data_IF_624162639801
#
_entry.id   IF_624162639801
#
_cell.length_a   1.000
_cell.length_b   1.000
_cell.length_c   1.000
_cell.angle_alpha   90.00
_cell.angle_beta   90.00
_cell.angle_gamma   90.00
#
_symmetry.space_group_name_H-M   'P 1'
#
loop_
_entity.id
_entity.type
_entity.pdbx_description
1 polymer ?
#
# COMPACT_ATOMS: atom_id res chain seq x y z
N UNK A 1 -29.06 -11.50 22.06
CA UNK A 1 -27.76 -11.45 22.61
C UNK A 1 -27.52 -10.38 21.28
N UNK A 2 -26.45 -9.34 21.91
CA UNK A 2 -26.28 -8.60 20.76
C UNK A 2 -24.89 -9.20 20.20
N UNK A 3 -25.50 -9.07 18.73
CA UNK A 3 -24.79 -9.86 17.47
C UNK A 3 -22.72 -9.04 17.88
N UNK A 4 -21.79 -9.81 17.81
CA UNK A 4 -21.13 -9.47 18.21
C UNK A 4 -20.50 -8.94 16.66
N UNK A 5 -19.77 -7.90 16.78
CA UNK A 5 -19.38 -7.44 15.39
C UNK A 5 -18.43 -7.80 14.54
N UNK A 6 -18.52 -7.84 12.92
CA UNK A 6 -18.26 -8.65 12.49
C UNK A 6 -16.00 -7.58 11.90
N UNK A 7 -15.30 -8.49 12.01
CA UNK A 7 -14.00 -7.77 11.42
C UNK A 7 -13.32 -8.50 10.09
N UNK A 8 -13.90 -7.47 9.33
CA UNK A 8 -12.92 -8.06 7.98
C UNK A 8 -11.04 -7.75 7.99
N UNK A 9 -10.72 -8.62 7.66
CA UNK A 9 -9.18 -8.52 7.42
C UNK A 9 -8.40 -8.40 6.49
N UNK A 10 -8.62 -7.70 5.49
CA UNK A 10 -8.10 -7.88 4.09
C UNK A 10 -6.46 -7.71 4.41
N UNK A 11 -5.93 -9.27 4.03
CA UNK A 11 -4.17 -9.37 4.22
C UNK A 11 -4.01 -9.03 3.25
N UNK A 12 -3.72 -9.21 1.77
CA UNK A 12 -3.46 -8.94 0.45
C UNK A 12 -3.95 -9.89 -0.53
N UNK A 13 -3.41 -10.17 -1.61
CA UNK A 13 -1.81 -10.54 -1.65
C UNK A 13 -1.80 -8.80 -2.49
N UNK A 14 0.02 -8.51 -2.24
CA UNK A 14 0.41 -7.23 -3.01
C UNK A 14 0.31 -7.47 -4.81
N UNK A 15 0.22 -6.45 -5.46
CA UNK A 15 -0.13 -6.29 -6.74
C UNK A 15 -1.70 -6.91 -7.41
N UNK A 16 -2.26 -7.25 -6.40
CA UNK A 16 -3.81 -7.48 -6.83
C UNK A 16 -5.02 -7.08 -5.96
N UNK A 17 -4.57 -4.95 -6.50
CA UNK A 17 -6.07 -4.24 -6.20
C UNK A 17 -5.78 -3.93 -5.02
N UNK A 18 -4.90 -4.05 -4.18
CA UNK A 18 -4.97 -3.47 -2.25
C UNK A 18 -5.14 -2.04 -2.28
N UNK A 19 -3.89 -1.71 -3.27
CA UNK A 19 -4.28 -0.08 -3.35
C UNK A 19 -5.63 0.60 -3.63
N UNK A 20 -6.38 0.06 -5.11
CA UNK A 20 -7.73 0.28 -5.24
C UNK A 20 -8.42 0.09 -4.26
N UNK A 21 -8.82 -0.87 -3.62
CA UNK A 21 -10.12 -1.29 -2.79
C UNK A 21 -9.57 -0.09 -1.57
N UNK A 22 -8.20 0.02 -1.06
CA UNK A 22 -7.93 1.15 0.14
C UNK A 22 -8.44 2.27 -0.04
N UNK A 23 -7.97 3.28 -1.70
CA UNK A 23 -8.06 4.30 -1.82
C UNK A 23 -9.86 4.56 -1.94
N UNK A 24 -10.55 3.45 -2.80
CA UNK A 24 -12.29 3.43 -2.35
C UNK A 24 -12.69 3.43 -1.47
N UNK A 25 -12.02 2.72 -0.12
CA UNK A 25 -12.55 2.68 1.40
C UNK A 25 -12.32 4.11 2.11
N UNK A 26 -10.79 4.60 2.03
CA UNK A 26 -10.79 6.03 2.50
C UNK A 26 -11.09 6.82 1.63
N UNK A 27 -11.41 7.03 0.43
CA UNK A 27 -11.95 8.16 -0.52
C UNK A 27 -13.63 8.19 0.17
N UNK A 28 -14.06 6.57 0.24
CA UNK A 28 -15.63 7.26 0.74
C UNK A 28 -15.84 6.89 2.04
N UNK A 29 -15.18 6.96 3.07
CA UNK A 29 -15.10 6.44 4.60
C UNK A 29 -16.26 7.02 5.22
N UNK A 30 -16.90 8.52 4.97
CA UNK A 30 -18.15 8.68 5.26
C UNK A 30 -19.24 7.74 5.14
N UNK A 31 -19.23 7.80 3.75
CA UNK A 31 -20.21 7.11 2.88
C UNK A 31 -20.69 5.59 3.95
N UNK A 32 -19.38 5.18 3.71
CA UNK A 32 -19.12 3.44 4.36
C UNK A 32 -19.22 3.85 5.55
N UNK A 33 -19.31 4.82 6.24
CA UNK A 33 -19.78 4.83 8.49
C UNK A 33 -21.27 5.05 7.89
N UNK A 34 -21.69 5.75 6.95
CA UNK A 34 -23.31 5.24 6.86
C UNK A 34 -24.20 3.97 7.00
N UNK A 35 -23.05 3.32 6.52
CA UNK A 35 -23.83 1.88 6.23
C UNK A 35 -23.29 0.86 6.96
N UNK A 36 -22.51 1.72 8.34
CA UNK A 36 -22.08 1.02 9.59
C UNK A 36 -20.93 0.42 9.61
N UNK A 37 -20.11 0.75 8.56
CA UNK A 37 -18.54 0.27 8.12
C UNK A 37 -17.93 1.06 8.74
N UNK A 38 -16.97 0.77 9.55
CA UNK A 38 -15.79 1.40 10.72
C UNK A 38 -14.66 1.17 9.80
N UNK A 39 -13.27 1.88 9.39
CA UNK A 39 -11.62 1.73 8.95
C UNK A 39 -11.66 2.24 10.13
N UNK A 40 -10.84 1.47 11.15
CA UNK A 40 -9.87 2.03 12.28
C UNK A 40 -8.99 2.86 11.96
N UNK A 41 -8.57 3.26 12.72
CA UNK A 41 -7.60 4.46 12.38
C UNK A 41 -7.98 6.02 11.89
N UNK A 42 -7.14 6.66 11.52
CA UNK A 42 -7.08 8.25 10.66
C UNK A 42 -7.03 7.89 9.12
N UNK A 43 -6.05 7.12 9.06
CA UNK A 43 -5.85 7.46 7.50
C UNK A 43 -5.00 5.90 7.05
N UNK A 44 -4.67 5.31 5.76
CA UNK A 44 -4.16 4.13 5.24
C UNK A 44 -3.47 3.61 5.94
N UNK A 45 -2.22 4.89 6.26
CA UNK A 45 -1.14 4.55 6.87
C UNK A 45 -1.21 3.69 8.25
N UNK A 46 -2.15 4.20 8.96
CA UNK A 46 -2.49 3.25 10.49
C UNK A 46 -1.80 2.24 10.21
N UNK A 47 -2.59 1.44 9.08
CA UNK A 47 -2.70 0.12 8.70
C UNK A 47 -1.49 -0.52 8.21
N UNK A 48 -0.62 0.08 7.44
CA UNK A 48 0.84 -0.06 7.38
C UNK A 48 1.64 -0.32 8.55
N UNK A 49 1.13 0.91 9.52
CA UNK A 49 1.85 0.47 10.81
C UNK A 49 1.71 -0.63 11.40
N UNK A 50 -0.01 -0.98 11.61
CA UNK A 50 -0.20 -1.95 12.20
C UNK A 50 -0.48 -3.33 11.62
N UNK A 51 0.12 -3.58 10.32
CA UNK A 51 0.88 -4.72 9.52
C UNK A 51 2.20 -4.76 10.23
N UNK A 52 3.10 -3.88 10.03
CA UNK A 52 4.09 -4.25 10.37
C UNK A 52 4.41 -4.25 12.19
N UNK A 53 3.99 -3.91 13.14
CA UNK A 53 3.70 -4.01 14.31
C UNK A 53 3.34 -5.68 14.86
N UNK A 54 2.01 -5.69 13.92
CA UNK A 54 1.51 -7.29 14.39
C UNK A 54 3.04 -8.18 13.78
N UNK A 55 3.89 -8.39 12.58
CA UNK A 55 4.51 -8.55 12.20
C UNK A 55 5.82 -8.60 13.34
N UNK A 56 5.98 -8.30 14.26
CA UNK A 56 7.08 -7.47 15.16
C UNK A 56 7.99 -7.04 14.55
N UNK A 57 7.72 -6.02 13.58
CA UNK A 57 8.70 -5.32 12.98
C UNK A 57 8.63 -4.12 13.78
N UNK A 58 9.47 -2.88 15.01
CA UNK A 58 9.16 -2.08 15.82
C UNK A 58 9.57 -0.85 14.67
N UNK A 59 10.28 -1.36 13.30
CA UNK A 59 10.49 -0.03 13.06
C UNK A 59 11.24 -0.28 11.54
N UNK A 60 10.99 0.32 10.85
CA UNK A 60 11.46 0.09 8.92
C UNK A 60 13.40 0.68 9.41
N UNK A 61 14.01 0.35 8.89
CA UNK A 61 15.54 1.15 8.75
C UNK A 61 15.45 2.37 8.29
N UNK A 62 14.30 2.74 7.30
CA UNK A 62 14.21 3.95 6.45
C UNK A 62 13.57 4.83 6.99
N UNK A 63 12.85 4.47 9.01
CA UNK A 63 11.98 5.36 9.77
C UNK A 63 12.81 5.76 10.85
N UNK A 64 13.75 5.85 11.24
CA UNK A 64 14.81 6.51 12.03
C UNK A 64 13.63 7.11 13.52
N UNK A 65 12.50 7.78 12.85
CA UNK A 65 11.67 8.44 14.23
C UNK A 65 10.81 7.81 14.66
N UNK A 66 10.37 6.43 14.39
CA UNK A 66 8.90 5.93 15.23
C UNK A 66 9.56 4.22 15.32
N UNK A 67 8.81 4.24 17.00
CA UNK A 67 8.16 2.90 16.97
C UNK A 67 6.98 2.56 16.27
N UNK A 68 6.82 1.20 16.02
CA UNK A 68 5.98 1.10 15.46
C UNK A 68 4.71 0.38 16.36
N UNK A 69 5.53 -0.07 17.43
CA UNK A 69 5.14 -0.98 18.37
C UNK A 69 3.46 -0.76 19.20
N UNK A 70 2.81 -1.16 19.35
CA UNK A 70 1.27 -1.22 20.04
C UNK A 70 0.52 -0.16 18.74
N UNK A 71 0.87 -0.46 17.75
CA UNK A 71 0.03 0.15 16.57
C UNK A 71 -1.35 -0.75 16.23
N UNK A 72 -0.82 -2.08 16.07
CA UNK A 72 -1.73 -2.82 16.20
C UNK A 72 -2.69 -3.00 16.78
N UNK A 73 -2.20 -3.05 17.81
CA UNK A 73 -3.33 -2.94 19.52
C UNK A 73 -4.65 -1.92 19.18
N UNK A 74 -4.03 -1.02 19.51
CA UNK A 74 -4.86 0.32 19.06
C UNK A 74 -5.94 0.15 17.97
N UNK A 75 -5.23 -0.40 16.46
CA UNK A 75 -6.48 -0.62 15.63
C UNK A 75 -7.31 -2.05 15.91
N UNK A 76 -7.16 -2.85 16.39
CA UNK A 76 -7.83 -4.48 16.78
C UNK A 76 -8.56 -3.79 18.36
N UNK A 77 -8.30 -2.73 19.06
CA UNK A 77 -9.26 -2.09 19.92
C UNK A 77 -10.44 -1.65 19.24
N UNK A 78 -10.05 -0.69 18.11
CA UNK A 78 -10.95 0.38 17.85
C UNK A 78 -11.77 -0.61 17.08
N UNK A 79 -11.60 -1.79 16.41
CA UNK A 79 -12.06 -2.68 15.57
C UNK A 79 -13.06 -3.62 15.99
N UNK A 80 -12.74 -3.61 17.57
CA UNK A 80 -13.08 -4.49 18.31
C UNK A 80 -15.23 -3.42 18.88
N UNK A 81 -14.51 -2.29 18.89
CA UNK A 81 -15.58 -1.15 19.44
C UNK A 81 -16.44 -1.31 17.97
N UNK A 82 -16.17 -1.53 16.57
CA UNK A 82 -17.01 -1.26 15.64
C UNK A 82 -18.43 -2.24 15.96
N UNK A 83 -19.56 -1.39 15.68
CA UNK A 83 -21.09 -1.53 16.47
C UNK A 83 -21.56 -2.68 15.13
N UNK A 84 -20.81 -2.79 14.08
CA UNK A 84 -21.54 -4.22 13.13
C UNK A 84 -20.38 -4.19 12.35
N UNK A 85 -19.54 -3.79 11.82
CA UNK A 85 -18.65 -4.34 10.71
C UNK A 85 -17.14 -3.36 10.85
N UNK A 86 -16.19 -3.54 10.84
CA UNK A 86 -15.06 -3.06 10.69
C UNK A 86 -14.48 -3.75 9.77
N UNK A 87 -13.43 -3.25 9.01
CA UNK A 87 -12.45 -3.86 8.38
C UNK A 87 -10.87 -2.66 8.19
N UNK A 88 -10.06 -3.72 8.42
CA UNK A 88 -8.54 -3.30 8.30
C UNK A 88 -8.37 -4.52 7.27
N UNK A 89 -7.27 -3.13 6.37
CA UNK A 89 -7.12 -3.34 4.84
C UNK A 89 -5.41 -3.07 4.99
N UNK A 90 -4.29 -4.02 4.81
CA UNK A 90 -3.27 -3.91 4.06
C UNK A 90 -1.94 -5.29 3.95
N UNK A 91 -1.71 -5.07 2.44
CA UNK A 91 -1.00 -6.17 1.89
C UNK A 91 -0.16 -7.12 2.57
N UNK A 92 0.75 -6.89 3.07
CA UNK A 92 1.77 -6.98 4.13
C UNK A 92 1.47 -7.65 5.48
N UNK A 93 0.04 -7.89 5.55
CA UNK A 93 -0.76 -8.54 6.62
C UNK A 93 -0.44 -10.37 6.14
N UNK A 94 -0.31 -10.30 4.75
CA UNK A 94 0.01 -12.06 4.47
C UNK A 94 0.67 -12.44 4.65
N UNK A 95 1.97 -11.82 4.83
CA UNK A 95 3.17 -12.01 5.45
C UNK A 95 3.80 -12.02 7.17
N UNK A 96 2.14 -12.24 7.56
CA UNK A 96 2.14 -12.85 9.10
C UNK A 96 2.53 -14.17 9.00
N UNK A 97 3.42 -14.70 10.09
CA UNK A 97 3.14 -15.95 10.32
C UNK A 97 1.98 -16.57 11.36
N UNK A 98 2.07 -18.01 11.33
CA UNK A 98 0.90 -18.54 11.84
C UNK A 98 0.94 -17.96 13.67
N UNK A 99 2.17 -17.87 14.34
CA UNK A 99 1.60 -17.12 16.04
C UNK A 99 1.09 -15.99 15.99
N UNK A 100 1.30 -14.94 14.80
CA UNK A 100 1.58 -13.49 14.28
C UNK A 100 -0.21 -13.28 14.15
N UNK A 101 -0.63 -14.32 13.16
CA UNK A 101 -2.22 -15.05 12.76
C UNK A 101 -3.06 -14.88 14.55
N UNK A 102 -2.30 -16.06 14.71
CA UNK A 102 -3.17 -16.45 16.46
C UNK A 102 -3.20 -15.04 16.97
N UNK A 103 -2.20 -14.75 16.81
CA UNK A 103 -2.03 -12.70 17.99
C UNK A 103 -3.15 -11.61 17.45
N UNK A 104 -3.25 -11.99 16.38
CA UNK A 104 -4.46 -11.25 15.75
C UNK A 104 -5.55 -11.50 15.77
N UNK A 105 -5.76 -13.01 15.86
CA UNK A 105 -7.21 -13.36 16.16
C UNK A 105 -7.56 -13.24 17.59
N UNK A 106 -6.93 -13.81 18.47
CA UNK A 106 -6.63 -13.29 19.87
C UNK A 106 -7.31 -11.96 20.59
N UNK A 107 -6.50 -10.88 19.51
CA UNK A 107 -6.21 -9.02 20.04
C UNK A 107 -7.90 -8.44 19.60
N UNK A 108 -8.65 -9.12 18.66
CA UNK A 108 -10.02 -8.89 18.17
C UNK A 108 -10.85 -10.00 18.69
N UNK A 109 -10.90 -10.83 19.46
CA UNK A 109 -12.06 -11.19 20.11
C UNK A 109 -12.90 -10.54 20.79
N UNK A 110 -14.02 -10.21 20.97
CA UNK A 110 -15.46 -11.22 20.54
C UNK A 110 -15.61 -11.05 19.34
N UNK A 111 -14.87 -9.92 18.53
CA UNK A 111 -15.37 -9.42 17.13
C UNK A 111 -15.28 -11.20 16.31
N UNK A 112 -16.41 -11.06 15.20
CA UNK A 112 -15.89 -12.39 14.60
C UNK A 112 -14.99 -11.87 13.12
N UNK A 113 -14.05 -12.18 13.35
CA UNK A 113 -13.20 -11.88 12.25
C UNK A 113 -13.57 -13.30 10.69
N UNK A 114 -12.85 -12.35 9.73
CA UNK A 114 -12.88 -12.82 8.42
C UNK A 114 -11.48 -12.29 8.24
N UNK A 115 -10.96 -13.39 7.31
CA UNK A 115 -9.74 -12.66 6.39
C UNK A 115 -9.91 -12.98 5.25
N UNK A 116 -9.75 -11.79 4.39
CA UNK A 116 -9.29 -11.61 3.36
C UNK A 116 -8.62 -11.45 2.00
N UNK A 117 -8.23 -12.52 1.44
CA UNK A 117 -7.27 -12.47 -0.03
C UNK A 117 -7.79 -12.04 -1.18
N UNK A 118 -6.76 -10.62 -1.69
CA UNK A 118 -7.38 -10.99 -3.65
C UNK A 118 -6.15 -11.10 -3.84
N UNK A 119 -6.37 -12.11 -4.92
CA UNK A 119 -5.93 -13.13 -5.83
C UNK A 119 -5.54 -12.79 -7.09
N UNK A 120 -4.48 -13.17 -7.87
CA UNK A 120 -4.25 -12.96 -9.29
C UNK A 120 -3.29 -13.76 -9.85
N UNK A 121 -3.81 -13.79 -11.62
CA UNK A 121 -3.26 -14.89 -11.99
C UNK A 121 -1.53 -14.42 -12.25
N UNK A 122 -0.50 -15.30 -12.43
CA UNK A 122 0.75 -15.33 -12.23
C UNK A 122 1.02 -14.83 -13.29
N UNK A 123 0.77 -14.39 -14.55
CA UNK A 123 1.58 -14.06 -15.74
C UNK A 123 1.53 -11.97 -15.92
N UNK A 124 0.05 -12.32 -15.07
CA UNK A 124 -0.04 -10.74 -14.99
C UNK A 124 0.70 -9.63 -13.57
N UNK A 125 0.51 -11.21 -12.38
CA UNK A 125 1.51 -11.16 -11.34
C UNK A 125 3.22 -10.39 -11.01
N UNK A 126 3.84 -11.90 -11.81
CA UNK A 126 5.13 -11.54 -11.50
C UNK A 126 5.67 -10.13 -12.28
N UNK A 127 5.40 -9.67 -13.25
CA UNK A 127 5.48 -8.46 -14.40
C UNK A 127 5.57 -7.34 -13.41
N UNK A 128 4.39 -7.30 -12.19
CA UNK A 128 4.22 -6.21 -11.54
C UNK A 128 4.79 -6.26 -10.30
N UNK A 129 5.65 -7.72 -9.75
CA UNK A 129 6.02 -7.55 -8.51
C UNK A 129 7.42 -7.37 -8.96
N UNK A 130 7.85 -7.63 -9.89
CA UNK A 130 9.16 -7.59 -10.79
C UNK A 130 10.02 -5.80 -10.69
N UNK A 131 8.86 -5.31 -11.10
CA UNK A 131 8.70 -3.93 -11.05
C UNK A 131 8.68 -3.13 -9.74
N UNK A 132 7.97 -3.90 -8.94
CA UNK A 132 7.79 -3.21 -7.83
C UNK A 132 9.20 -3.47 -6.78
N UNK A 133 9.38 -4.52 -7.17
CA UNK A 133 10.87 -4.81 -6.61
C UNK A 133 12.39 -3.90 -7.00
N UNK A 134 11.97 -3.93 -8.29
CA UNK A 134 12.85 -2.80 -8.30
C UNK A 134 13.10 -1.33 -8.28
N UNK A 135 11.35 -0.69 -7.66
CA UNK A 135 11.21 0.28 -7.14
C UNK A 135 11.83 0.38 -5.62
N UNK A 136 11.74 -0.73 -5.24
CA UNK A 136 12.70 -0.90 -3.73
C UNK A 136 13.94 -1.34 -3.88
N UNK A 137 14.72 -0.60 -4.54
CA UNK A 137 16.45 -0.94 -4.77
C UNK A 137 16.43 -2.06 -5.48
N UNK A 138 16.07 -2.97 -5.69
CA UNK A 138 16.50 -3.85 -6.69
C UNK A 138 17.11 -4.19 -7.98
N UNK A 139 18.32 -4.26 -8.44
CA UNK A 139 18.71 -4.29 -9.58
C UNK A 139 18.60 -5.21 -10.42
N UNK A 140 18.11 -6.52 -10.10
CA UNK A 140 18.15 -7.66 -10.82
C UNK A 140 17.04 -8.00 -12.13
N UNK A 141 17.84 -8.16 -13.38
CA UNK A 141 17.15 -8.22 -14.50
C UNK A 141 16.32 -8.99 -14.23
N UNK A 142 15.21 -8.72 -15.49
CA UNK A 142 13.90 -9.69 -15.40
C UNK A 142 14.19 -10.86 -15.45
N UNK A 143 14.85 -11.20 -16.14
CA UNK A 143 14.97 -12.97 -16.82
C UNK A 143 15.77 -13.97 -15.48
N UNK A 144 16.71 -12.82 -14.90
CA UNK A 144 17.27 -13.69 -13.78
C UNK A 144 16.54 -13.52 -12.28
N UNK A 145 15.46 -12.66 -12.31
CA UNK A 145 14.47 -12.41 -11.11
C UNK A 145 13.59 -13.64 -11.48
N UNK A 146 13.16 -13.43 -12.67
CA UNK A 146 11.66 -14.33 -13.11
C UNK A 146 12.33 -16.30 -12.96
N UNK A 147 13.61 -16.43 -13.15
CA UNK A 147 14.25 -17.87 -13.29
C UNK A 147 14.73 -17.71 -11.65
N UNK A 148 15.08 -17.17 -10.72
CA UNK A 148 15.04 -16.96 -9.22
C UNK A 148 13.18 -17.75 -8.48
N UNK A 149 12.59 -17.12 -9.20
CA UNK A 149 11.31 -17.06 -8.75
C UNK A 149 10.66 -18.59 -9.25
N UNK A 150 11.04 -19.00 -10.24
CA UNK A 150 10.68 -20.28 -10.71
C UNK A 150 11.24 -21.31 -10.08
N UNK A 151 12.53 -21.24 -9.64
CA UNK A 151 13.65 -21.84 -8.95
C UNK A 151 12.80 -22.09 -7.59
N UNK A 152 11.83 -22.18 -7.23
CA UNK A 152 11.56 -22.68 -5.52
C UNK A 152 12.59 -23.38 -4.73
N UNK A 153 13.43 -24.30 -5.00
CA UNK A 153 14.65 -25.00 -4.49
C UNK A 153 16.05 -24.62 -3.89
N UNK A 154 16.17 -23.21 -4.71
CA UNK A 154 17.21 -22.75 -3.91
C UNK A 154 17.44 -22.09 -2.81
N UNK A 155 18.64 -23.29 -2.35
CA UNK A 155 18.84 -22.90 -0.99
C UNK A 155 19.77 -21.43 -0.73
N UNK A 156 19.82 -20.80 -1.38
CA UNK A 156 20.42 -19.11 -1.54
C UNK A 156 19.53 -18.57 -0.22
N UNK A 157 19.72 -18.21 0.96
CA UNK A 157 19.26 -17.42 1.71
C UNK A 157 19.11 -16.02 1.21
N UNK A 158 19.68 -15.18 0.47
CA UNK A 158 20.23 -14.28 0.89
C UNK A 158 19.43 -13.71 -0.76
N UNK A 159 18.75 -14.77 -1.56
CA UNK A 159 17.28 -14.52 -2.26
C UNK A 159 16.41 -14.11 -2.31
N UNK A 160 16.06 -12.41 -2.48
CA UNK A 160 14.72 -12.14 -2.23
C UNK A 160 13.61 -13.07 -2.87
N UNK A 161 13.84 -13.84 -3.71
CA UNK A 161 12.57 -15.08 -4.26
C UNK A 161 11.81 -15.12 -3.12
N UNK A 162 13.04 -15.37 -1.49
CA UNK A 162 12.08 -15.59 -0.50
C UNK A 162 10.62 -15.09 -0.25
N UNK A 163 10.71 -13.33 -0.26
CA UNK A 163 10.42 -12.95 -0.25
C UNK A 163 9.01 -13.33 -1.33
N UNK A 164 8.84 -13.35 -2.51
CA UNK A 164 7.84 -12.90 -3.28
C UNK A 164 6.41 -14.52 -3.10
N UNK A 165 7.56 -15.91 -2.76
CA UNK A 165 6.34 -16.61 -2.11
C UNK A 165 5.95 -16.78 -0.68
N UNK A 166 6.37 -16.03 0.27
CA UNK A 166 6.24 -15.53 1.12
C UNK A 166 4.53 -15.00 1.12
N UNK A 167 4.15 -14.16 0.18
CA UNK A 167 3.16 -12.99 0.19
C UNK A 167 2.34 -13.72 -1.08
N UNK A 168 3.03 -14.50 -2.13
CA UNK A 168 2.49 -15.21 -2.70
C UNK A 168 2.07 -16.62 -3.30
N UNK A 169 2.34 -17.50 -2.20
CA UNK A 169 1.75 -18.84 -2.20
C UNK A 169 0.77 -18.67 -1.46
N UNK A 170 -0.20 -18.60 -2.08
CA UNK A 170 -1.94 -18.59 -1.64
C UNK A 170 -2.71 -19.16 -0.79
N UNK A 171 -2.21 -20.58 -1.06
CA UNK A 171 -2.50 -21.52 -0.24
C UNK A 171 -1.59 -21.79 1.16
N UNK A 172 -0.46 -21.54 0.79
CA UNK A 172 0.17 -21.29 2.38
C UNK A 172 -0.47 -19.81 3.08
N UNK A 173 -0.30 -19.03 2.43
CA UNK A 173 -0.63 -18.14 3.54
C UNK A 173 -2.36 -18.30 3.74
N UNK A 174 -3.02 -18.44 3.03
CA UNK A 174 -4.48 -18.81 3.69
C UNK A 174 -4.51 -20.03 4.91
N UNK A 175 -3.48 -20.91 4.78
CA UNK A 175 -2.99 -22.07 5.37
C UNK A 175 -2.59 -21.74 6.85
N UNK A 176 -1.65 -20.64 6.85
CA UNK A 176 -1.33 -19.78 8.26
C UNK A 176 -2.69 -19.43 9.27
N UNK A 177 -3.21 -18.71 8.55
CA UNK A 177 -4.78 -17.90 8.69
C UNK A 177 -5.66 -18.93 9.30
N UNK A 178 -5.85 -20.05 8.54
CA UNK A 178 -7.02 -20.89 8.80
C UNK A 178 -6.61 -21.98 9.90
N UNK A 179 -5.57 -21.58 10.39
CA UNK A 179 -4.94 -22.22 11.64
C UNK A 179 -6.14 -22.10 12.94
N UNK A 180 -6.56 -20.41 12.57
CA UNK A 180 -7.02 -19.68 14.14
C UNK A 180 -8.70 -19.49 13.35
N UNK A 181 -8.37 -18.97 12.07
CA UNK A 181 -10.13 -18.74 11.75
C UNK A 181 -10.69 -19.96 11.16
N UNK A 182 -11.85 -20.50 11.19
CA UNK A 182 -12.51 -21.42 10.28
C UNK A 182 -12.46 -21.14 8.78
N UNK A 183 -12.22 -21.98 7.88
CA UNK A 183 -12.07 -22.26 6.50
C UNK A 183 -13.75 -21.50 5.77
N UNK A 184 -14.54 -21.24 6.07
CA UNK A 184 -15.58 -20.32 5.90
C UNK A 184 -15.53 -19.33 5.55
N UNK A 185 -14.60 -18.77 6.72
CA UNK A 185 -14.12 -17.44 6.95
C UNK A 185 -13.05 -16.83 6.16
N UNK A 186 -12.42 -17.51 5.57
CA UNK A 186 -10.94 -17.33 4.42
C UNK A 186 -11.56 -17.01 3.84
N UNK A 187 -11.98 -15.91 3.07
CA UNK A 187 -11.96 -15.20 1.47
C UNK A 187 -11.39 -15.37 0.42
N UNK A 188 -11.46 -15.86 -0.76
CA UNK A 188 -10.23 -15.13 -1.49
C UNK A 188 -10.89 -14.83 -2.79
N UNK A 189 -10.48 -13.58 -3.08
CA UNK A 189 -11.63 -13.04 -4.08
C UNK A 189 -10.28 -12.50 -5.61
N UNK A 190 -10.82 -13.17 -6.51
CA UNK A 190 -10.05 -13.40 -7.92
C UNK A 190 -10.06 -11.52 -8.10
N UNK A 191 -8.85 -11.45 -8.96
CA UNK A 191 -8.72 -10.37 -9.53
C UNK A 191 -9.65 -10.13 -10.71
N UNK A 192 -10.31 -9.57 -11.24
CA UNK A 192 -11.21 -9.77 -12.69
C UNK A 192 -10.20 -9.20 -13.97
N UNK A 193 -10.82 -10.02 -14.95
CA UNK A 193 -9.96 -9.77 -16.12
C UNK A 193 -9.31 -8.52 -16.39
N UNK A 194 -8.20 -8.22 -17.01
CA UNK A 194 -7.89 -6.55 -17.57
C UNK A 194 -8.92 -6.10 -18.41
N UNK A 195 -9.61 -6.58 -18.94
CA UNK A 195 -10.58 -6.30 -19.69
C UNK A 195 -12.11 -5.72 -19.33
N UNK A 196 -12.21 -6.23 -17.80
CA UNK A 196 -13.11 -6.04 -17.11
C UNK A 196 -13.41 -4.77 -16.74
N UNK A 197 -14.57 -3.89 -16.35
CA UNK A 197 -14.74 -2.41 -15.41
C UNK A 197 -13.51 -2.50 -14.29
N UNK A 198 -13.07 -1.58 -13.95
CA UNK A 198 -12.73 -1.23 -12.39
C UNK A 198 -13.50 -1.29 -11.66
N UNK A 199 -15.30 -1.22 -11.59
CA UNK A 199 -15.97 -1.39 -10.26
C UNK A 199 -15.57 -2.53 -10.10
N UNK A 200 -15.44 -4.05 -10.80
CA UNK A 200 -16.24 -5.54 -10.57
C UNK A 200 -15.14 -5.68 -9.67
N UNK A 201 -14.13 -5.47 -9.06
CA UNK A 201 -13.34 -6.04 -7.84
C UNK A 201 -13.60 -5.10 -6.28
N UNK A 202 -14.24 -3.72 -6.57
CA UNK A 202 -15.37 -3.67 -5.76
C UNK A 202 -16.42 -4.32 -5.31
N UNK A 203 -17.29 -4.60 -6.41
CA UNK A 203 -18.33 -4.92 -6.33
C UNK A 203 -18.53 -6.31 -5.51
N UNK A 204 -17.58 -7.13 -6.07
CA UNK A 204 -16.67 -8.27 -5.12
C UNK A 204 -16.64 -8.30 -3.38
N UNK A 205 -15.62 -7.05 -3.51
CA UNK A 205 -15.53 -6.77 -2.19
C UNK A 205 -16.58 -6.27 -1.15
N UNK A 206 -17.50 -5.22 -1.81
CA UNK A 206 -18.53 -4.99 -1.00
C UNK A 206 -20.03 -5.88 -1.24
N UNK A 207 -19.95 -6.66 -1.90
CA UNK A 207 -20.62 -7.97 -2.04
C UNK A 207 -20.50 -8.86 -0.58
N UNK A 208 -18.93 -8.97 -0.86
CA UNK A 208 -18.58 -9.78 0.74
C UNK A 208 -19.01 -9.39 2.14
N UNK A 209 -18.69 -8.20 2.15
CA UNK A 209 -18.81 -7.28 3.38
C UNK A 209 -20.59 -7.11 3.51
N UNK A 210 -21.31 -7.21 2.48
CA UNK A 210 -22.41 -6.66 2.79
C UNK A 210 -23.13 -5.14 2.78
N UNK A 211 -22.49 -4.85 2.10
CA UNK A 211 -22.64 -2.80 1.86
C UNK A 211 -23.06 -2.72 0.35
N UNK A 212 -23.80 -1.78 -0.15
CA UNK A 212 -24.48 -1.35 -1.06
C UNK A 212 -22.87 -0.76 -1.99
N UNK A 213 -22.77 -1.40 -3.27
CA UNK A 213 -21.42 -0.96 -3.77
C UNK A 213 -21.82 0.21 -4.98
N UNK A 214 -23.01 1.02 -5.01
CA UNK A 214 -22.92 1.64 -5.56
C UNK A 214 -23.25 2.74 -4.76
N UNK A 215 -23.07 2.87 -3.21
CA UNK A 215 -23.10 3.96 -2.45
C UNK A 215 -21.59 5.13 -2.40
N UNK A 216 -20.77 4.60 -3.14
CA UNK A 216 -19.42 4.83 -2.82
C UNK A 216 -18.94 5.34 -4.11
N UNK A 217 -18.11 6.64 -4.52
CA UNK A 217 -17.97 7.38 -5.64
C UNK A 217 -16.03 6.41 -6.02
N UNK A 218 -16.15 5.96 -7.30
CA UNK A 218 -14.77 4.85 -7.56
C UNK A 218 -14.31 6.05 -8.22
N UNK A 219 -14.28 7.38 -8.51
CA UNK A 219 -13.76 8.15 -9.21
C UNK A 219 -12.58 8.59 -8.32
N UNK A 220 -12.54 8.90 -6.94
CA UNK A 220 -12.07 9.19 -5.28
C UNK A 220 -10.66 8.21 -5.39
N UNK A 221 -10.54 6.90 -6.14
CA UNK A 221 -9.84 6.16 -6.39
C UNK A 221 -8.98 6.68 -7.23
N UNK A 222 -7.76 6.82 -7.16
CA UNK A 222 -6.61 7.19 -8.19
C UNK A 222 -6.38 5.90 -8.92
N UNK A 223 -6.23 6.08 -10.16
CA UNK A 223 -5.57 4.59 -10.63
C UNK A 223 -3.93 4.87 -10.36
N UNK A 224 -3.77 3.45 -9.77
CA UNK A 224 -1.91 3.20 -9.78
C UNK A 224 -1.42 3.83 -11.19
N UNK A 225 -0.68 4.89 -11.12
CA UNK A 225 0.40 4.79 -11.92
C UNK A 225 1.18 4.19 -11.75
N UNK A 226 1.26 3.14 -12.81
CA UNK A 226 2.42 1.90 -13.18
C UNK A 226 3.41 2.68 -14.31
N UNK A 227 4.92 2.19 -13.74
CA UNK A 227 5.96 3.24 -14.62
C UNK A 227 6.04 2.02 -16.17
N UNK A 228 6.26 2.97 -17.12
CA UNK A 228 6.71 2.17 -18.29
C UNK A 228 8.06 1.49 -18.47
N UNK A 229 8.29 0.69 -19.03
CA UNK A 229 9.31 -0.32 -19.12
C UNK A 229 10.87 0.49 -19.15
N UNK A 230 11.06 2.14 -19.92
CA UNK A 230 11.96 2.63 -20.11
C UNK A 230 12.17 3.05 -18.64
N UNK A 231 11.42 3.47 -17.57
CA UNK A 231 11.77 4.21 -17.07
C UNK A 231 11.82 3.11 -15.50
N UNK A 232 11.63 2.16 -15.59
CA UNK A 232 11.83 0.58 -14.79
C UNK A 232 13.39 0.44 -15.17
N UNK A 233 13.58 0.63 -16.57
CA UNK A 233 15.29 0.11 -16.52
C UNK A 233 16.65 1.19 -16.31
N UNK A 234 15.79 2.12 -16.46
CA UNK A 234 16.35 3.65 -16.06
C UNK A 234 16.42 3.28 -14.50
N UNK A 235 15.40 3.02 -14.01
CA UNK A 235 15.78 2.55 -12.18
C UNK A 235 16.50 1.76 -11.56
N UNK A 236 16.37 0.47 -12.71
CA UNK A 236 17.43 -0.36 -12.28
C UNK A 236 18.55 -0.22 -12.43
N UNK A 237 19.16 0.61 -13.87
CA UNK A 237 20.53 0.63 -13.87
C UNK A 237 20.85 1.82 -13.17
N UNK A 238 19.95 3.07 -12.54
CA UNK A 238 20.80 3.76 -10.87
C UNK A 238 20.92 2.82 -9.70
N UNK A 239 20.28 1.43 -9.30
CA UNK A 239 20.08 0.63 -8.32
C UNK A 239 21.35 0.09 -8.61
N UNK A 240 21.85 -0.15 -9.54
CA UNK A 240 23.11 -1.01 -9.94
C UNK A 240 24.38 -0.02 -9.22
N UNK A 241 24.17 1.04 -9.41
CA UNK A 241 25.55 2.52 -9.28
C UNK A 241 25.38 2.95 -7.94
N UNK A 242 23.93 2.90 -6.89
CA UNK A 242 24.03 3.42 -6.39
C UNK A 242 24.39 2.40 -5.57
N UNK A 243 26.03 3.23 -4.07
CA UNK A 243 26.48 2.53 -3.31
C UNK A 243 26.11 2.23 -2.07
N UNK A 244 26.12 1.44 -1.40
CA UNK A 244 25.62 0.75 -0.03
C UNK A 244 25.39 2.08 1.00
N UNK A 245 26.52 2.72 1.08
CA UNK A 245 26.12 3.82 2.14
C UNK A 245 25.17 4.79 1.73
N UNK A 246 24.24 4.54 0.63
CA UNK A 246 22.69 4.75 0.69
C UNK A 246 21.57 4.63 1.35
N UNK A 247 21.04 5.14 2.53
CA UNK A 247 20.55 4.52 3.89
C UNK A 247 19.32 4.30 2.86
N UNK A 248 18.55 3.25 3.28
CA UNK A 248 16.67 2.93 2.55
C UNK A 248 16.07 4.16 2.79
N UNK A 249 16.26 4.80 3.67
CA UNK A 249 15.40 5.68 4.13
C UNK A 249 15.90 6.91 3.09
N UNK A 250 16.57 7.47 2.73
CA UNK A 250 16.93 8.18 1.98
C UNK A 250 16.50 7.71 0.65
N UNK A 251 16.71 6.18 -0.13
CA UNK A 251 16.60 6.44 -1.30
C UNK A 251 14.81 6.18 -1.15
N UNK A 252 14.09 5.52 -0.10
CA UNK A 252 12.51 5.50 0.24
C UNK A 252 12.17 7.18 -0.42
N UNK A 253 12.39 8.09 0.43
CA UNK A 253 12.03 9.64 0.22
C UNK A 253 12.55 10.16 -1.23
N UNK A 254 14.06 9.90 -1.87
CA UNK A 254 14.38 10.30 -3.03
C UNK A 254 14.20 9.65 -4.03
N UNK A 255 14.25 8.59 -3.95
CA UNK A 255 14.29 8.12 -5.38
C UNK A 255 12.98 6.94 -5.48
N UNK A 256 11.85 6.28 -4.63
CA UNK A 256 11.25 5.56 -4.97
C UNK A 256 10.28 7.13 -4.73
N UNK A 257 9.81 8.06 -3.79
CA UNK A 257 8.61 8.78 -3.93
C UNK A 257 9.15 9.89 -4.74
N UNK A 258 10.67 10.54 -5.06
CA UNK A 258 10.79 11.83 -5.48
C UNK A 258 10.52 11.59 -6.83
N UNK A 259 11.05 10.50 -7.24
CA UNK A 259 11.98 10.13 -9.00
C UNK A 259 10.16 9.14 -9.53
N UNK A 260 10.45 8.31 -8.80
CA UNK A 260 9.49 6.87 -9.33
C UNK A 260 8.18 7.66 -9.28
N UNK A 261 7.94 7.85 -8.30
CA UNK A 261 5.78 8.18 -8.15
C UNK A 261 5.61 9.80 -8.09
N UNK A 262 6.73 10.51 -8.07
CA UNK A 262 6.16 11.80 -8.81
C UNK A 262 6.95 12.70 -10.42
N UNK A 263 7.75 12.07 -10.45
CA UNK A 263 8.65 12.86 -11.49
C UNK A 263 8.39 11.93 -12.89
N UNK A 264 8.33 10.42 -12.37
CA UNK A 264 8.29 9.44 -13.63
C UNK A 264 6.56 8.92 -14.05
N UNK A 265 5.92 9.19 -12.82
CA UNK A 265 4.76 8.50 -12.95
C UNK A 265 3.58 9.03 -13.78
N UNK A 266 3.66 10.39 -14.51
CA UNK A 266 2.82 11.04 -15.46
C UNK A 266 3.67 10.98 -16.66
N UNK A 267 4.52 10.10 -17.24
CA UNK A 267 5.32 9.56 -18.69
C UNK A 267 4.12 9.21 -19.08
N UNK A 268 4.33 9.35 -20.43
CA UNK A 268 3.86 8.43 -21.52
C UNK A 268 4.14 6.86 -20.97
N UNK A 269 3.19 5.85 -20.70
CA UNK A 269 3.87 4.30 -20.67
C UNK A 269 4.33 3.66 -22.53
N UNK A 270 5.70 3.49 -22.31
CA UNK A 270 6.26 2.89 -23.58
C UNK A 270 6.25 1.53 -22.87
N UNK A 271 6.61 0.07 -23.64
CA UNK A 271 6.24 -1.08 -23.91
C UNK A 271 5.55 -1.85 -22.44
N UNK A 272 4.94 -3.33 -22.45
CA UNK A 272 4.60 -3.38 -21.13
C UNK A 272 5.58 -4.62 -21.40
N UNK A 273 6.07 -5.45 -20.05
CA UNK A 273 6.32 -6.90 -19.82
C UNK A 273 5.40 -7.56 -19.84
N UNK A 274 5.71 -8.71 -20.55
CA UNK A 274 5.06 -9.94 -20.24
C UNK A 274 5.89 -11.13 -19.89
N UNK A 275 4.82 -12.13 -19.63
CA UNK A 275 5.49 -13.68 -18.91
C UNK A 275 6.00 -14.01 -20.36
N UNK A 276 7.48 -14.44 -20.32
CA UNK A 276 8.33 -15.33 -21.85
C UNK A 276 6.90 -16.47 -21.97
N UNK A 277 7.17 -16.37 -23.60
CA UNK A 277 6.39 -17.80 -23.56
C UNK A 277 6.62 -18.91 -23.42
N UNK A 278 7.91 -19.49 -23.14
CA UNK A 278 8.30 -20.46 -22.70
C UNK A 278 8.22 -20.89 -20.89
N UNK A 279 7.70 -19.69 -20.56
CA UNK A 279 7.06 -19.67 -18.85
C UNK A 279 5.35 -20.21 -18.98
N UNK A 280 4.60 -19.77 -19.99
CA UNK A 280 3.31 -20.15 -20.36
C UNK A 280 2.64 -21.50 -19.35
N UNK A 281 3.31 -22.13 -20.44
CA UNK A 281 3.05 -23.59 -19.08
C UNK A 281 3.20 -23.61 -17.85
N UNK A 282 4.63 -23.17 -17.23
CA UNK A 282 4.60 -23.42 -15.66
C UNK A 282 3.38 -22.36 -15.04
N UNK A 283 3.25 -20.95 -15.74
CA UNK A 283 2.46 -20.68 -15.38
C UNK A 283 0.78 -21.02 -15.14
N UNK A 284 0.60 -21.66 -16.30
CA UNK A 284 -0.88 -22.53 -16.23
C UNK A 284 -0.96 -23.66 -15.44
N UNK A 285 0.49 -24.44 -14.63
CA UNK A 285 0.59 -25.49 -13.91
C UNK A 285 0.31 -24.62 -12.20
N UNK A 286 1.17 -23.38 -12.04
CA UNK A 286 0.51 -22.96 -10.83
C UNK A 286 -0.85 -22.34 -11.07
N UNK A 287 -1.24 -22.15 -11.99
CA UNK A 287 -2.76 -21.57 -11.78
C UNK A 287 -4.00 -23.02 -11.46
N UNK A 288 -3.88 -24.80 -11.88
CA UNK A 288 -4.42 -25.42 -11.80
C UNK A 288 -4.09 -25.81 -10.68
N UNK A 289 -2.86 -25.94 -9.78
CA UNK A 289 -2.76 -25.91 -8.90
C UNK A 289 -3.03 -25.51 -7.51
N UNK A 290 -3.35 -23.87 -7.94
CA UNK A 290 -3.89 -23.18 -7.21
C UNK A 290 -5.32 -23.32 -6.93
N UNK A 291 -6.43 -23.30 -8.15
CA UNK A 291 -7.89 -23.57 -8.38
C UNK A 291 -8.13 -24.74 -7.78
N UNK A 292 -7.24 -26.01 -8.03
CA UNK A 292 -7.71 -27.21 -7.47
C UNK A 292 -7.62 -27.49 -5.66
N UNK A 293 -6.23 -26.43 -5.16
CA UNK A 293 -6.37 -26.34 -3.76
C UNK A 293 -7.15 -25.58 -3.28
N UNK A 294 -7.91 -24.23 -3.81
CA UNK A 294 -8.86 -23.75 -3.47
C UNK A 294 -9.93 -24.02 -3.22
N UNK A 295 -10.59 -25.48 -4.58
CA UNK A 295 -12.04 -26.01 -4.20
C UNK A 295 -12.18 -27.15 -3.33
N UNK A 296 -10.61 -27.40 -2.86
CA UNK A 296 -10.49 -28.52 -1.57
C UNK A 296 -10.25 -28.04 -0.43
N UNK A 297 -10.61 -26.38 -0.11
CA UNK A 297 -9.92 -26.35 1.18
C UNK A 297 -10.90 -25.65 1.90
N UNK A 298 -11.82 -25.80 1.38
CA UNK A 298 -13.17 -25.03 2.62
C UNK A 298 -13.71 -24.02 2.25
N UNK A 299 -12.76 -22.33 1.85
CA UNK A 299 -12.47 -21.29 1.48
C UNK A 299 -13.61 -20.51 0.44
N UNK A 300 -13.70 -19.52 1.06
CA UNK A 300 -14.96 -19.17 0.14
C UNK A 300 -14.12 -17.93 -0.91
N UNK A 301 -14.39 -18.84 -2.30
CA UNK A 301 -14.14 -17.92 -3.61
C UNK A 301 -14.75 -17.12 -3.56
N UNK A 302 -14.82 -16.18 -4.05
CA UNK A 302 -15.47 -15.05 -4.52
C UNK A 302 -15.00 -14.39 -6.03
N UNK A 303 -15.51 -14.34 -7.11
CA UNK A 303 -15.34 -14.30 -8.93
C UNK A 303 -15.30 -15.97 -9.35
N UNK A 304 -14.51 -15.85 -10.41
CA UNK A 304 -14.02 -16.53 -11.13
C UNK A 304 -12.70 -17.95 -11.03
N UNK A 305 -12.83 -18.41 -10.59
CA UNK A 305 -11.40 -19.40 -10.58
C UNK A 305 -10.82 -19.18 -11.78
N UNK A 306 -11.51 -19.02 -12.92
CA UNK A 306 -10.79 -19.31 -14.47
C UNK A 306 -9.97 -17.96 -14.74
N UNK A 307 -10.49 -16.78 -13.90
CA UNK A 307 -9.47 -15.45 -13.89
C UNK A 307 -8.83 -15.59 -13.23
N UNK A 308 -8.16 -16.45 -12.56
CA UNK A 308 -6.46 -17.20 -12.19
C UNK A 308 -5.71 -18.04 -13.37
N UNK A 309 -6.19 -18.45 -14.25
CA UNK A 309 -5.41 -19.24 -15.61
C UNK A 309 -5.06 -17.97 -16.56
N UNK A 310 -3.72 -18.16 -16.97
CA UNK A 310 -3.17 -17.29 -18.28
C UNK A 310 -3.95 -17.00 -18.88
N UNK A 311 -4.34 -15.73 -19.69
CA UNK A 311 -4.32 -15.73 -20.63
C UNK A 311 -3.17 -15.01 -21.56
N UNK A 312 -3.02 -15.69 -23.28
CA UNK A 312 -2.42 -15.69 -24.14
C UNK A 312 -1.91 -13.78 -23.84
N UNK A 313 -0.90 -13.30 -23.46
CA UNK A 313 -0.17 -12.40 -23.84
C UNK A 313 -0.15 -11.59 -24.98
N UNK A 314 -0.98 -10.85 -25.72
CA UNK A 314 -0.89 -10.18 -26.58
C UNK A 314 0.23 -9.89 -27.18
N UNK A 315 0.93 -9.58 -28.37
CA UNK A 315 1.77 -9.51 -28.95
C UNK A 315 3.34 -9.52 -27.76
N UNK A 316 4.33 -10.07 -27.27
CA UNK A 316 5.49 -9.63 -26.94
C UNK A 316 5.83 -8.33 -26.99
N UNK A 317 5.24 -7.45 -25.66
CA UNK A 317 6.81 -6.53 -25.79
C UNK A 317 8.23 -6.62 -25.68
N UNK A 318 8.65 -6.77 -26.66
CA UNK A 318 10.50 -7.46 -26.91
C UNK A 318 11.01 -7.32 -25.51
N UNK A 319 11.42 -8.39 -25.30
CA UNK A 319 13.12 -8.58 -24.20
C UNK A 319 14.31 -7.56 -24.60
N UNK A 320 13.71 -7.78 -26.11
CA UNK A 320 14.96 -6.37 -26.61
C UNK A 320 14.90 -5.29 -25.66
N UNK A 321 16.06 -4.92 -25.62
CA UNK A 321 16.64 -4.20 -25.05
C UNK A 321 15.82 -2.82 -24.91
N UNK A 322 15.13 -1.90 -23.90
CA UNK A 322 14.43 -0.37 -24.10
C UNK A 322 15.09 0.37 -25.03
N UNK A 323 14.47 1.03 -25.72
CA UNK A 323 15.51 2.18 -26.90
C UNK A 323 15.98 2.92 -26.12
N UNK A 324 17.45 2.83 -25.90
CA UNK A 324 18.30 3.87 -25.28
C UNK A 324 18.06 5.44 -24.88
N UNK A 325 17.86 6.05 -26.05
CA UNK A 325 16.77 7.18 -26.28
C UNK A 325 15.85 7.46 -25.10
N UNK A 326 14.95 6.67 -24.75
CA UNK A 326 13.49 6.56 -24.05
C UNK A 326 14.36 6.30 -22.40
N UNK A 327 15.03 5.60 -22.63
CA UNK A 327 15.63 5.50 -21.56
C UNK A 327 16.10 6.96 -20.66
N UNK A 328 17.53 7.52 -21.75
CA UNK A 328 17.76 8.50 -21.57
C UNK A 328 17.04 10.06 -21.13
N UNK A 329 15.40 9.71 -21.94
CA UNK A 329 14.64 11.04 -21.67
C UNK A 329 14.08 10.60 -20.12
N UNK A 330 13.83 9.71 -19.62
CA UNK A 330 13.67 8.87 -18.37
C UNK A 330 14.60 10.10 -17.31
N UNK A 331 15.98 9.34 -17.55
CA UNK A 331 16.95 9.87 -16.69
C UNK A 331 17.01 11.33 -16.84
N UNK A 332 16.73 12.42 -17.52
CA UNK A 332 16.61 13.34 -17.92
C UNK A 332 15.70 14.07 -16.88
N UNK A 333 14.53 13.84 -17.05
CA UNK A 333 13.28 13.74 -16.58
C UNK A 333 13.76 13.70 -14.74
N UNK A 334 14.31 12.42 -14.14
CA UNK A 334 14.19 12.26 -12.73
C UNK A 334 15.44 13.47 -12.40
N UNK A 335 16.97 13.76 -13.30
CA UNK A 335 18.01 14.61 -12.83
C UNK A 335 16.97 15.81 -12.51
N UNK A 336 16.29 16.36 -13.61
CA UNK A 336 15.51 17.49 -13.27
C UNK A 336 14.89 17.59 -12.21
N UNK A 337 14.01 16.57 -12.09
CA UNK A 337 13.16 16.47 -10.63
C UNK A 337 13.85 16.33 -9.46
N UNK A 338 14.89 15.93 -9.30
CA UNK A 338 16.09 16.11 -8.15
C UNK A 338 16.85 17.32 -8.05
N UNK A 339 17.00 17.83 -9.35
CA UNK A 339 17.41 19.44 -8.99
C UNK A 339 16.53 20.49 -8.89
N UNK A 340 15.07 20.46 -9.03
CA UNK A 340 14.02 21.44 -8.29
C UNK A 340 13.92 20.67 -6.89
N UNK A 341 13.82 19.31 -6.59
CA UNK A 341 13.42 19.24 -4.98
C UNK A 341 14.74 19.73 -4.27
N UNK A 342 15.64 19.50 -5.08
CA UNK A 342 17.29 20.20 -3.97
C UNK A 342 16.91 21.63 -4.11
N UNK A 343 16.77 22.48 -4.62
CA UNK A 343 16.49 23.86 -5.18
C UNK A 343 15.34 24.19 -3.82
N UNK A 344 14.01 24.03 -4.31
CA UNK A 344 12.92 23.56 -3.31
C UNK A 344 13.73 23.09 -1.78
N UNK A 345 14.46 22.38 -1.38
CA UNK A 345 14.82 22.27 -0.07
C UNK A 345 15.91 23.30 0.21
N UNK A 346 16.32 23.61 -0.25
CA UNK A 346 17.41 24.76 0.21
C UNK A 346 16.77 26.08 0.02
N UNK A 347 15.51 26.45 -0.71
CA UNK A 347 15.32 28.21 -0.72
C UNK A 347 13.59 28.32 -0.16
N UNK A 348 12.89 27.18 -0.58
CA UNK A 348 11.41 26.71 0.27
C UNK A 348 10.98 27.03 -1.02
N UNK A 349 9.05 26.62 -1.44
CA UNK A 349 8.71 26.39 -2.30
C UNK A 349 8.36 28.27 -2.91
N UNK A 350 8.72 28.47 -3.95
CA UNK A 350 8.55 29.94 -4.36
C UNK A 350 7.27 30.11 -3.98
N UNK A 351 6.75 31.03 -3.45
CA UNK A 351 5.43 31.98 -3.55
C UNK A 351 4.71 31.99 -4.79
N UNK A 352 3.77 31.57 -5.49
CA UNK A 352 2.95 31.86 -5.77
C UNK A 352 2.76 33.04 -6.34
N UNK A 353 2.22 33.76 -7.40
CA UNK A 353 2.09 35.10 -7.49
C UNK A 353 0.87 35.47 -6.57
N UNK A 354 0.64 36.31 -5.73
CA UNK A 354 0.13 36.74 -5.03
C UNK A 354 -1.35 37.30 -5.46
N UNK A 355 -2.56 36.59 -5.66
CA UNK A 355 -3.61 36.99 -5.88
C UNK A 355 -3.71 38.40 -5.60
N UNK A 356 -4.38 39.41 -6.72
CA UNK A 356 -4.56 40.65 -6.44
C UNK A 356 -5.37 40.52 -5.49
N UNK A 357 -5.28 41.56 -4.40
CA UNK A 357 -6.05 41.53 -3.29
C UNK A 357 -5.57 41.07 -1.95
N UNK A 358 -4.66 40.56 -1.53
CA UNK A 358 -3.82 40.18 -0.21
C UNK A 358 -2.68 41.44 0.45
N UNK A 359 -3.64 42.39 0.93
CA UNK A 359 -3.03 43.72 2.07
C UNK A 359 -2.93 42.52 2.81
N UNK A 360 -1.59 43.58 3.45
CA UNK A 360 -0.97 43.15 4.83
C UNK A 360 -2.12 42.97 6.10
N UNK A 361 -2.44 42.31 6.11
CA UNK A 361 -3.70 41.33 6.72
C UNK A 361 -2.91 41.41 8.02
N UNK A 362 -2.80 42.18 9.47
CA UNK A 362 -2.32 42.48 10.68
C UNK A 362 -3.20 41.69 11.46
N UNK A 363 -2.77 40.51 11.32
CA UNK A 363 -3.11 39.12 12.07
C UNK A 363 -3.21 38.94 13.53
N UNK A 364 -4.16 39.14 14.25
CA UNK A 364 -3.99 38.53 15.59
C UNK A 364 -3.81 37.43 15.87
N UNK A 365 -2.27 36.56 16.52
CA UNK A 365 -2.10 36.10 16.35
C UNK A 365 -2.78 35.60 17.93
N UNK A 366 -3.91 34.35 18.48
CA UNK A 366 -3.93 33.41 19.53
C UNK A 366 -2.81 32.66 19.56
N UNK A 367 -2.58 32.31 20.93
CA UNK A 367 -1.28 31.57 21.35
C UNK A 367 -1.17 30.25 20.47
N UNK A 368 -1.90 29.70 20.01
CA UNK A 368 -2.19 28.52 19.36
C UNK A 368 -1.01 28.91 18.01
N UNK A 369 -1.33 30.18 17.13
CA UNK A 369 -0.63 30.60 15.94
C UNK A 369 0.72 31.01 16.23
N UNK A 370 1.14 30.94 17.53
CA UNK A 370 2.46 31.52 17.94
C UNK A 370 3.59 30.03 18.48
N UNK A 371 2.52 28.85 18.92
CA UNK A 371 3.26 27.67 19.01
C UNK A 371 3.85 27.11 17.57
N UNK A 372 3.03 27.00 16.98
CA UNK A 372 2.87 26.71 15.61
C UNK A 372 4.41 27.45 14.78
N UNK A 373 3.83 28.37 14.75
CA UNK A 373 5.47 29.35 14.69
C UNK A 373 6.80 28.71 15.50
N UNK A 374 7.00 28.16 16.92
CA UNK A 374 8.18 28.06 17.26
C UNK A 374 8.26 26.53 16.98
N UNK A 375 7.12 25.68 17.28
CA UNK A 375 7.63 24.32 16.57
C UNK A 375 8.01 24.15 15.23
N UNK A 376 7.15 24.70 14.18
CA UNK A 376 7.78 25.07 12.68
C UNK A 376 9.43 25.45 12.25
N UNK A 377 9.73 26.18 13.91
CA UNK A 377 10.77 26.84 13.24
C UNK A 377 12.35 26.49 13.81
N UNK A 378 11.92 25.01 14.77
CA UNK A 378 13.29 24.62 15.41
C UNK A 378 13.31 23.33 15.27
N UNK A 379 14.00 22.49 14.30
CA UNK A 379 14.00 21.32 14.55
C UNK A 379 14.19 20.17 15.18
N UNK A 380 15.16 21.13 16.54
CA UNK A 380 15.76 20.98 18.13
C UNK A 380 14.10 20.28 18.56
N UNK A 381 13.48 21.38 18.67
CA UNK A 381 12.02 21.30 19.49
C UNK A 381 11.35 20.17 19.09
N UNK A 382 11.21 20.01 17.49
CA UNK A 382 10.76 18.74 16.91
C UNK A 382 10.78 17.73 17.54
N UNK A 383 12.80 17.67 17.38
CA UNK A 383 13.24 16.16 17.88
C UNK A 383 12.94 15.94 19.21
N UNK A 384 12.67 16.58 20.27
CA UNK A 384 12.60 16.75 21.46
C UNK A 384 10.97 16.15 21.96
N UNK A 385 10.18 16.86 21.08
CA UNK A 385 8.64 16.60 21.04
C UNK A 385 8.64 15.10 20.53
N UNK A 386 9.31 14.78 19.82
CA UNK A 386 9.78 13.04 19.20
C UNK A 386 9.92 12.36 19.83
N UNK A 387 11.02 12.65 20.61
CA UNK A 387 11.77 11.40 21.52
C UNK A 387 10.81 11.74 23.29
N UNK A 388 10.26 12.66 23.30
CA UNK A 388 9.48 12.38 24.57
C UNK A 388 7.84 11.85 24.41
N UNK A 389 6.92 11.88 22.90
CA UNK A 389 6.08 10.91 22.39
C UNK A 389 7.01 9.42 22.25
N UNK A 390 7.90 9.49 21.98
CA UNK A 390 8.10 7.50 22.18
C UNK A 390 8.21 7.29 23.66
N UNK A 391 8.75 7.86 24.32
CA UNK A 391 9.13 7.92 25.94
C UNK A 391 7.57 7.89 26.92
N UNK A 392 7.01 8.52 26.94
CA UNK A 392 5.59 9.03 27.43
C UNK A 392 4.38 8.67 26.95
N UNK A 393 3.28 7.95 27.40
CA UNK A 393 1.93 7.57 26.29
C UNK A 393 1.17 8.76 26.61
N UNK A 394 1.26 9.36 27.29
CA UNK A 394 0.54 10.60 28.22
C UNK A 394 0.72 11.87 27.17
N UNK A 395 2.24 12.37 26.99
CA UNK A 395 2.63 12.85 25.57
C UNK A 395 2.17 12.87 24.27
N UNK A 396 2.84 10.97 23.99
CA UNK A 396 1.46 10.86 22.95
C UNK A 396 0.23 11.13 22.58
N UNK A 397 -0.49 10.97 23.55
CA UNK A 397 -2.36 11.52 23.76
C UNK A 397 -2.06 12.89 23.48
N UNK A 398 -1.36 13.68 23.82
CA UNK A 398 -1.54 15.33 23.93
C UNK A 398 -1.20 15.42 22.39
N UNK A 399 0.26 14.70 21.97
CA UNK A 399 0.49 14.90 20.44
C UNK A 399 -0.52 14.82 19.49
N UNK A 400 -1.03 13.62 19.92
CA UNK A 400 -2.68 13.19 18.97
C UNK A 400 -3.85 14.30 19.16
N UNK A 401 -3.97 15.31 19.98
CA UNK A 401 -4.94 15.86 20.69
C UNK A 401 -4.80 17.05 19.77
N UNK A 402 -3.38 17.61 19.98
CA UNK A 402 -2.77 19.26 19.43
C UNK A 402 -3.44 18.97 17.41
N UNK A 403 -2.77 17.83 17.11
CA UNK A 403 -3.02 17.32 15.64
C UNK A 403 -4.40 17.44 15.35
N UNK A 404 -5.46 16.72 16.16
CA UNK A 404 -6.76 16.64 15.81
C UNK A 404 -7.10 17.97 16.30
N UNK A 405 -6.78 19.29 16.79
CA UNK A 405 -7.48 20.31 16.96
C UNK A 405 -7.38 21.36 16.20
N UNK A 406 -6.17 20.93 15.22
CA UNK A 406 -5.18 21.77 13.92
C UNK A 406 -5.67 21.38 12.54
N UNK A 407 -6.04 19.61 12.86
CA UNK A 407 -6.93 19.25 11.87
C UNK A 407 -8.63 19.90 11.57
N UNK A 408 -9.03 20.28 12.63
CA UNK A 408 -10.37 20.67 13.07
C UNK A 408 -10.34 22.28 12.51
N UNK A 409 -9.56 23.08 13.23
CA UNK A 409 -9.57 24.36 12.88
C UNK A 409 -9.13 24.35 11.06
N UNK A 410 -8.07 23.83 10.33
CA UNK A 410 -8.66 23.51 9.17
C UNK A 410 -9.27 23.28 8.11
N UNK A 411 -10.20 22.23 8.77
CA UNK A 411 -11.46 21.86 7.99
C UNK A 411 -12.80 22.98 8.31
N UNK A 412 -12.83 23.89 9.24
CA UNK A 412 -13.82 24.29 9.40
C UNK A 412 -13.27 25.91 8.87
N UNK A 413 -11.68 25.97 8.49
CA UNK A 413 -11.20 27.28 7.52
C UNK A 413 -11.64 26.88 6.11
N UNK A 414 -12.46 25.85 5.77
CA UNK A 414 -12.10 25.44 4.19
C UNK A 414 -13.79 25.51 3.83
N UNK A 415 -14.79 25.05 5.07
CA UNK A 415 -16.09 25.51 5.07
C UNK A 415 -16.85 26.86 5.07
N UNK A 416 -15.96 28.16 5.14
CA UNK A 416 -17.01 29.51 5.24
C UNK A 416 -17.06 29.72 3.54
N UNK A 417 -18.27 29.56 3.37
CA UNK A 417 -18.91 30.23 1.61
C UNK A 417 -18.51 31.63 2.40
N UNK A 418 -18.49 31.87 0.79
CA UNK A 418 -17.88 33.46 0.45
C UNK A 418 -19.13 33.80 0.57
N UNK A 419 -19.74 34.91 1.37
CA UNK A 419 -20.98 35.93 1.16
C UNK A 419 -21.05 36.85 0.09
N UNK A 420 -21.12 36.92 -0.91
CA UNK A 420 -21.70 37.51 -1.85
C UNK A 420 -21.88 39.14 -1.37
#
# INVERSE_FOLDING_TARGET
MASNGRVFLHIGEPKTGTTFLQQVMWGNRAELAAQGLVLPGHHAQDHFRASQDLRGIEKLPSDPAGSWTGEWDILATQARQAPHLAVISHELFCAADADQAGRAVRSLQPAELHVVLTVRDMASLLPAEWQETIKHRNARGWTDWLADVIDRESTDPDRRQFWFWRVHDTLAVAAQWSQHVPPERVHVITMPSLNASTGVLWDRFAGLLGIEASSVDLTRARPNASLGMPEIEFLRRLNERLPDEVPDWFYMWTVQEGVAHRALADRPRHGRLVLPADREAWAKEQAEALIAGLAGSGYQVIGDPDELRPRPAGAPGSDAGQPADQVLDAAVDAAAALVVNQYRKEHGRPKGPGRPGDGPRRGRGGLAGRVESAVGASPRLKRTVRELSSRYPAVRKLRVMAWQMMERTRTRRSRTPGRS
#
